data_IF_261578718292
#
_entry.id   IF_261578718292
#
_cell.length_a   1.000
_cell.length_b   1.000
_cell.length_c   1.000
_cell.angle_alpha   90.00
_cell.angle_beta   90.00
_cell.angle_gamma   90.00
#
_symmetry.space_group_name_H-M   'P 1'
#
loop_
_entity.id
_entity.type
_entity.pdbx_description
1 polymer ?
#
# COMPACT_ATOMS: atom_id res chain seq x y z
N UNK A 1 6.08 18.21 -6.60
CA UNK A 1 6.74 17.89 -5.22
C UNK A 1 7.44 18.69 -4.40
N UNK A 2 7.03 19.28 -2.74
CA UNK A 2 7.83 19.86 -2.72
C UNK A 2 9.26 19.72 -1.53
N UNK A 3 10.01 20.26 -1.78
CA UNK A 3 11.44 19.81 -0.48
C UNK A 3 10.96 19.12 0.96
N UNK A 4 9.32 20.27 1.48
CA UNK A 4 8.81 19.75 2.96
C UNK A 4 8.50 18.31 2.60
N UNK A 5 7.62 18.13 1.41
CA UNK A 5 7.14 17.38 1.41
C UNK A 5 7.85 16.23 1.04
N UNK A 6 8.77 15.87 0.80
CA UNK A 6 9.96 14.91 0.04
C UNK A 6 10.70 14.76 1.43
N UNK A 7 11.08 15.88 2.24
CA UNK A 7 11.37 15.21 3.37
C UNK A 7 10.90 14.39 4.61
N UNK A 8 9.10 14.68 4.12
CA UNK A 8 8.10 14.19 5.47
C UNK A 8 8.15 12.32 5.09
N UNK A 9 8.64 12.25 3.49
CA UNK A 9 8.46 11.13 3.22
C UNK A 9 9.98 10.50 3.36
N UNK A 10 10.46 10.78 3.46
CA UNK A 10 12.03 10.17 3.71
C UNK A 10 11.86 9.91 5.30
N UNK A 11 11.41 10.74 5.61
CA UNK A 11 10.98 10.32 7.06
C UNK A 11 10.12 9.62 7.74
N UNK A 12 9.09 9.06 7.21
CA UNK A 12 8.69 8.13 7.34
C UNK A 12 9.22 6.54 6.62
N UNK A 13 9.82 6.86 5.88
CA UNK A 13 10.66 5.42 5.13
C UNK A 13 12.00 4.94 6.20
N UNK A 14 12.70 5.99 6.83
CA UNK A 14 13.57 5.62 7.12
C UNK A 14 13.32 5.19 9.41
N UNK A 15 11.76 5.72 9.26
CA UNK A 15 11.58 5.51 10.90
C UNK A 15 11.71 4.24 11.45
N UNK A 16 11.44 3.27 10.59
CA UNK A 16 11.52 2.06 11.70
C UNK A 16 11.97 0.87 10.40
N UNK A 17 13.39 0.16 10.60
CA UNK A 17 14.01 -0.57 9.31
C UNK A 17 13.44 -1.67 9.59
N UNK A 18 12.26 -2.13 10.10
CA UNK A 18 11.64 -3.17 9.81
C UNK A 18 9.94 -3.06 9.73
N UNK A 19 9.45 -2.13 9.23
CA UNK A 19 8.12 -2.37 8.66
C UNK A 19 7.71 -3.05 7.56
N UNK A 20 9.28 -3.24 7.21
CA UNK A 20 8.67 -4.09 5.52
C UNK A 20 8.83 -5.76 6.11
N UNK A 21 9.13 -5.96 7.16
CA UNK A 21 9.17 -7.58 7.60
C UNK A 21 7.71 -8.05 8.00
N UNK A 22 6.99 -9.09 7.16
CA UNK A 22 5.98 -10.16 7.33
C UNK A 22 4.77 -8.89 6.74
N UNK A 23 4.86 -8.28 5.87
CA UNK A 23 4.03 -6.91 5.23
C UNK A 23 2.94 -7.83 3.89
N UNK A 24 1.72 -7.40 4.72
CA UNK A 24 0.61 -8.24 3.31
C UNK A 24 0.60 -6.76 2.31
N UNK A 25 1.37 -7.40 1.48
CA UNK A 25 1.80 -7.05 0.24
C UNK A 25 0.51 -6.65 -0.79
N UNK A 26 -0.80 -7.25 -0.31
CA UNK A 26 -2.15 -6.90 -0.91
C UNK A 26 -2.37 -5.38 -0.68
N UNK A 27 -2.25 -5.39 0.61
CA UNK A 27 -2.50 -3.60 1.08
C UNK A 27 -1.36 -2.35 -0.09
N UNK A 28 -0.03 -3.68 0.16
CA UNK A 28 0.16 -2.23 -1.23
C UNK A 28 0.06 -2.48 -2.57
N UNK A 29 -0.60 -3.23 -3.04
CA UNK A 29 -1.07 -3.51 -4.26
C UNK A 29 -2.50 -2.62 -4.63
N UNK A 30 -3.51 -2.68 -3.26
CA UNK A 30 -4.49 -1.74 -3.08
C UNK A 30 -4.36 -0.16 -2.66
N UNK A 31 -3.46 -0.14 -2.67
CA UNK A 31 -2.63 1.38 -2.35
C UNK A 31 -1.94 2.05 -3.51
N UNK A 32 -1.36 1.01 -4.13
CA UNK A 32 -0.74 1.57 -5.74
C UNK A 32 -2.12 1.82 -7.04
N UNK A 33 -3.20 0.46 -6.52
CA UNK A 33 -4.37 1.08 -7.93
C UNK A 33 -4.91 1.95 -7.65
N UNK A 34 -5.05 2.61 -5.97
CA UNK A 34 -5.54 3.49 -5.80
C UNK A 34 -4.92 4.95 -6.14
N UNK A 35 -3.87 5.08 -6.34
CA UNK A 35 -2.80 5.97 -6.98
C UNK A 35 -3.13 5.88 -8.42
N UNK A 36 -3.07 4.57 -8.88
CA UNK A 36 -3.18 4.87 -10.76
C UNK A 36 -4.38 5.14 -11.09
N UNK A 37 -5.77 5.18 -10.22
CA UNK A 37 -6.52 5.82 -10.81
C UNK A 37 -7.17 7.27 -10.46
N UNK A 38 -6.02 8.04 -10.05
CA UNK A 38 -5.90 9.13 -10.10
C UNK A 38 -5.89 10.23 -10.82
N UNK A 39 -6.89 10.67 -11.42
CA UNK A 39 -6.65 11.28 -12.58
C UNK A 39 -5.78 12.40 -13.29
N UNK A 40 -5.14 13.02 -12.18
CA UNK A 40 -3.82 13.94 -12.64
C UNK A 40 -3.06 14.04 -11.83
N UNK A 41 -1.57 14.54 -12.19
CA UNK A 41 -0.37 14.29 -11.83
C UNK A 41 -0.38 14.71 -10.81
N UNK A 42 -1.02 16.08 -10.40
CA UNK A 42 -0.72 16.92 -9.23
C UNK A 42 -1.50 16.10 -8.22
N UNK A 43 -2.81 15.58 -8.71
CA UNK A 43 -3.58 14.94 -7.40
C UNK A 43 -2.70 13.45 -6.92
N UNK A 44 -2.18 12.75 -7.70
CA UNK A 44 -1.10 12.14 -7.31
C UNK A 44 0.07 12.60 -6.63
N UNK A 45 0.44 13.76 -7.17
CA UNK A 45 1.95 14.49 -5.96
C UNK A 45 1.64 14.67 -4.59
N UNK A 46 0.01 15.28 -4.35
CA UNK A 46 -1.05 15.30 -3.09
C UNK A 46 -0.74 14.23 -2.11
N UNK A 47 -1.16 13.51 -3.12
CA UNK A 47 -1.58 12.01 -2.42
C UNK A 47 -0.35 10.94 -1.61
N UNK A 48 0.66 11.04 -2.30
CA UNK A 48 2.14 10.48 -2.18
C UNK A 48 2.33 10.75 -0.66
N UNK A 49 2.34 11.74 0.20
CA UNK A 49 2.92 11.43 1.37
C UNK A 49 1.92 10.90 2.86
N UNK A 50 0.59 10.92 2.11
CA UNK A 50 -0.52 10.14 2.58
C UNK A 50 -0.19 8.93 2.53
N UNK A 51 -0.09 7.94 1.19
CA UNK A 51 -0.04 6.90 0.95
C UNK A 51 1.07 6.10 1.75
N UNK A 52 2.51 7.00 1.61
CA UNK A 52 3.65 6.38 2.07
C UNK A 52 3.55 6.38 3.43
N UNK A 53 2.91 7.35 4.47
CA UNK A 53 2.39 7.21 5.86
C UNK A 53 1.54 6.08 5.98
N UNK A 54 0.31 5.89 5.11
CA UNK A 54 -0.25 4.53 4.91
C UNK A 54 -0.02 3.09 5.66
N UNK A 55 1.27 3.16 4.03
CA UNK A 55 2.21 1.87 4.06
C UNK A 55 3.12 1.86 5.39
N UNK A 56 4.08 3.13 5.78
CA UNK A 56 4.77 2.84 8.03
C UNK A 56 4.31 2.53 8.49
N UNK A 57 2.96 3.30 8.87
CA UNK A 57 1.90 2.87 9.63
C UNK A 57 1.41 1.91 10.26
N UNK A 58 0.99 1.03 9.25
CA UNK A 58 0.13 -0.05 9.50
C UNK A 58 -1.61 0.12 10.24
N UNK A 59 -1.25 1.09 10.12
CA UNK A 59 -2.89 1.53 10.71
C UNK A 59 -4.13 0.63 10.58
N UNK A 60 -5.39 0.98 11.37
CA UNK A 60 -6.44 0.02 11.19
C UNK A 60 -6.72 -0.58 9.47
N UNK A 61 -6.78 0.18 8.42
CA UNK A 61 -7.19 -0.57 6.75
C UNK A 61 -5.98 -1.21 6.76
N UNK A 62 -4.88 -1.29 7.56
CA UNK A 62 -3.41 -2.67 6.70
C UNK A 62 -4.12 -3.51 7.60
N UNK A 63 -4.16 -3.27 9.32
CA UNK A 63 -4.45 -4.40 10.01
C UNK A 63 -5.51 -5.56 9.87
N UNK A 64 -6.74 -4.69 8.93
CA UNK A 64 -8.15 -5.44 8.52
C UNK A 64 -7.24 -6.47 7.18
N UNK A 65 -6.84 -5.80 6.12
CA UNK A 65 -6.31 -6.24 5.10
C UNK A 65 -5.44 -7.59 5.57
N UNK A 66 -4.27 -7.51 6.45
CA UNK A 66 -3.87 -8.36 7.06
C UNK A 66 -4.00 -9.37 8.06
N UNK A 67 -5.36 -8.97 8.64
CA UNK A 67 -5.89 -10.31 9.15
C UNK A 67 -6.93 -10.84 8.08
N UNK A 68 -7.61 -10.22 7.14
CA UNK A 68 -8.38 -11.19 6.31
C UNK A 68 -7.62 -12.29 5.47
N UNK A 69 -6.24 -11.43 4.47
CA UNK A 69 -5.27 -12.47 4.21
C UNK A 69 -4.77 -13.85 4.88
N UNK A 70 -4.51 -13.58 6.14
CA UNK A 70 -3.98 -14.66 6.79
C UNK A 70 -5.16 -15.19 7.44
N UNK A 71 -6.41 -15.03 7.84
CA UNK A 71 -7.38 -15.94 7.93
C UNK A 71 -7.72 -16.73 6.29
N UNK A 72 -7.65 -16.34 5.57
CA UNK A 72 -7.86 -16.99 4.25
C UNK A 72 -6.56 -17.78 3.83
N UNK A 73 -5.67 -17.78 3.76
CA UNK A 73 -4.35 -18.36 3.33
C UNK A 73 -4.66 -19.80 4.59
N UNK A 74 -4.98 -19.26 5.60
CA UNK A 74 -4.57 -20.73 6.61
C UNK A 74 -6.03 -21.46 6.35
N UNK A 75 -7.59 -20.95 6.11
CA UNK A 75 -8.22 -21.77 5.50
C UNK A 75 -8.51 -22.23 4.20
N UNK A 76 -7.67 -21.86 3.35
CA UNK A 76 -7.07 -22.41 2.28
C UNK A 76 -5.70 -23.25 2.00
N UNK A 77 -5.16 -23.19 3.37
CA UNK A 77 -3.98 -23.74 3.46
C UNK A 77 -3.18 -23.54 2.30
N UNK A 78 -2.89 -22.13 2.28
CA UNK A 78 -2.07 -22.15 1.04
C UNK A 78 -0.79 -20.76 1.61
N UNK A 79 0.19 -20.11 0.84
CA UNK A 79 0.58 -18.71 1.39
C UNK A 79 0.01 -17.90 1.60
N UNK A 80 0.15 -16.72 2.33
CA UNK A 80 -0.08 -15.39 2.44
C UNK A 80 -0.07 -14.65 0.79
N UNK A 81 1.10 -15.13 0.39
CA UNK A 81 1.53 -13.99 -0.96
C UNK A 81 0.38 -14.99 -2.02
N UNK A 82 0.02 -16.17 -2.03
CA UNK A 82 -0.85 -16.71 -3.32
C UNK A 82 -2.47 -16.32 -2.57
N UNK A 83 -3.06 -14.92 -2.19
CA UNK A 83 -3.79 -14.49 -1.73
C UNK A 83 -4.17 -13.45 -2.79
N UNK A 84 -4.84 -13.26 -3.24
CA UNK A 84 -5.73 -11.82 -4.18
C UNK A 84 -6.80 -11.22 -3.40
N UNK A 85 -6.52 -9.92 -3.37
CA UNK A 85 -7.92 -8.80 -3.24
C UNK A 85 -9.16 -9.25 -4.51
N UNK A 86 -10.21 -9.59 -4.62
CA UNK A 86 -11.12 -10.22 -5.62
C UNK A 86 -11.27 -9.02 -6.63
N UNK A 87 -11.78 -7.40 -5.90
CA UNK A 87 -12.09 -6.34 -5.86
C UNK A 87 -10.96 -5.57 -6.51
N UNK A 88 -9.83 -5.86 -6.43
CA UNK A 88 -8.86 -5.01 -6.75
C UNK A 88 -7.66 -5.51 -8.05
N UNK A 89 -7.66 -4.57 -9.13
CA UNK A 89 -7.06 -4.92 -10.43
C UNK A 89 -6.45 -3.49 -10.91
N UNK A 90 -5.24 -4.30 -11.40
CA UNK A 90 -4.54 -2.94 -11.53
C UNK A 90 -5.15 -2.86 -12.82
N UNK A 91 -5.47 -1.61 -13.65
CA UNK A 91 -5.53 -1.01 -14.80
C UNK A 91 -4.56 -1.74 -15.94
N UNK A 92 -5.28 -2.34 -17.02
CA UNK A 92 -4.59 -2.85 -18.62
C UNK A 92 -3.63 -1.70 -18.86
N UNK A 93 -4.00 -0.24 -18.68
CA UNK A 93 -3.10 0.78 -19.35
C UNK A 93 -2.89 1.62 -18.15
N UNK A 94 -1.16 1.63 -18.21
CA UNK A 94 -1.13 3.04 -16.91
C UNK A 94 -0.39 4.24 -17.74
N UNK A 95 -1.16 5.14 -17.56
CA UNK A 95 -0.75 6.15 -17.64
C UNK A 95 0.07 6.91 -16.44
N UNK A 96 1.39 7.60 -16.70
CA UNK A 96 2.70 8.12 -15.69
C UNK A 96 2.63 8.89 -15.49
#
# INVERSE_FOLDING_TARGET
MTEASFKRILSLLHKDYTWTDGYATQYLDMLNIRYLNMEDKEERTKSLSTLVKRMTEKGKEYQEIERGVRETAIANNCSTEDIRLSNWHYPEEIEW
#
